data_IF_888150669820
#
_entry.id   IF_888150669820
#
_cell.length_a   1.000
_cell.length_b   1.000
_cell.length_c   1.000
_cell.angle_alpha   90.00
_cell.angle_beta   90.00
_cell.angle_gamma   90.00
#
_symmetry.space_group_name_H-M   'P 1'
#
loop_
_entity.id
_entity.type
_entity.pdbx_description
1 polymer ?
#
# COMPACT_ATOMS: atom_id res chain seq x y z
N UNK A 1 -33.29 10.85 -34.23
CA UNK A 1 -33.06 10.87 -33.03
C UNK A 1 -32.52 9.86 -32.34
N UNK A 2 -32.80 8.82 -33.39
CA UNK A 2 -33.03 7.51 -32.93
C UNK A 2 -31.81 6.63 -33.02
N UNK A 3 -30.66 6.92 -33.65
CA UNK A 3 -29.48 6.28 -34.07
C UNK A 3 -28.58 6.00 -32.61
N UNK A 4 -28.77 7.21 -32.35
CA UNK A 4 -27.17 6.76 -31.24
C UNK A 4 -28.10 5.68 -29.88
N UNK A 5 -28.93 5.89 -29.29
CA UNK A 5 -29.47 4.98 -28.59
C UNK A 5 -29.92 3.19 -28.86
N UNK A 6 -29.90 3.33 -30.10
CA UNK A 6 -29.74 2.33 -30.66
C UNK A 6 -28.39 1.68 -30.47
N UNK A 7 -26.95 2.22 -31.18
CA UNK A 7 -25.96 2.23 -31.10
C UNK A 7 -25.15 2.03 -29.62
N UNK A 8 -25.81 2.46 -28.80
CA UNK A 8 -25.48 2.39 -27.52
C UNK A 8 -25.71 0.99 -26.59
N UNK A 9 -27.40 0.63 -27.22
CA UNK A 9 -27.90 -0.86 -26.44
C UNK A 9 -26.93 -2.01 -27.44
N UNK A 10 -26.65 -2.21 -28.85
CA UNK A 10 -26.21 -2.78 -29.79
C UNK A 10 -24.23 -3.12 -28.60
N UNK A 11 -23.90 -2.05 -28.79
CA UNK A 11 -22.35 -1.58 -27.82
C UNK A 11 -22.97 -2.37 -26.27
N UNK A 12 -23.20 -2.47 -25.25
CA UNK A 12 -24.02 -2.74 -24.20
C UNK A 12 -23.83 -4.55 -24.46
N UNK A 13 -24.93 -5.17 -25.43
CA UNK A 13 -25.10 -6.11 -25.79
C UNK A 13 -23.77 -6.92 -26.06
N UNK A 14 -22.61 -6.19 -26.98
CA UNK A 14 -21.45 -6.93 -27.23
C UNK A 14 -20.45 -6.83 -26.21
N UNK A 15 -20.65 -6.07 -25.24
CA UNK A 15 -19.38 -5.26 -24.37
C UNK A 15 -19.96 -6.80 -23.18
N UNK A 16 -21.62 -7.12 -22.19
CA UNK A 16 -22.08 -8.10 -21.98
C UNK A 16 -21.04 -9.56 -22.44
N UNK A 17 -21.47 -9.67 -23.74
CA UNK A 17 -21.22 -10.98 -24.34
C UNK A 17 -19.51 -11.40 -24.40
N UNK A 18 -18.57 -9.91 -24.65
CA UNK A 18 -17.24 -9.91 -24.57
C UNK A 18 -16.53 -10.06 -23.23
N UNK A 19 -17.35 -9.66 -21.81
CA UNK A 19 -17.21 -10.08 -20.42
C UNK A 19 -17.29 -11.69 -19.78
N UNK A 20 -18.52 -12.06 -20.40
CA UNK A 20 -19.05 -13.19 -20.11
C UNK A 20 -18.37 -14.39 -20.82
N UNK A 21 -17.66 -14.28 -21.99
CA UNK A 21 -16.88 -14.97 -22.96
C UNK A 21 -15.39 -15.00 -22.05
N UNK A 22 -14.81 -13.98 -22.13
CA UNK A 22 -13.66 -13.95 -21.28
C UNK A 22 -13.46 -14.17 -19.70
N UNK A 23 -13.87 -15.80 -19.45
CA UNK A 23 -13.38 -16.34 -18.19
C UNK A 23 -11.72 -16.24 -18.01
N UNK A 24 -10.96 -16.06 -18.36
CA UNK A 24 -9.71 -16.20 -18.34
C UNK A 24 -8.88 -15.64 -18.81
N UNK A 25 -8.31 -14.38 -18.57
CA UNK A 25 -7.20 -13.74 -19.00
C UNK A 25 -7.25 -12.05 -18.33
N UNK A 26 -6.44 -11.74 -17.80
CA UNK A 26 -5.49 -10.41 -17.43
C UNK A 26 -6.28 -9.59 -19.18
N UNK A 27 -6.72 -8.61 -18.90
CA UNK A 27 -7.19 -7.24 -20.00
C UNK A 27 -6.17 -6.59 -19.89
N UNK A 28 -4.74 -6.31 -19.10
CA UNK A 28 -3.71 -6.34 -19.43
C UNK A 28 -2.58 -6.96 -20.10
N UNK A 29 -2.86 -7.97 -20.52
CA UNK A 29 -2.04 -8.37 -21.13
C UNK A 29 -2.43 -8.38 -22.41
N UNK A 30 -3.82 -8.22 -23.28
CA UNK A 30 -4.21 -7.89 -24.41
C UNK A 30 -3.47 -6.70 -24.99
N UNK A 31 -2.96 -5.25 -24.19
CA UNK A 31 -2.38 -4.01 -24.05
C UNK A 31 -0.75 -4.34 -24.94
N UNK A 32 -0.60 -5.53 -24.20
CA UNK A 32 1.07 -5.85 -24.72
C UNK A 32 1.43 -6.82 -25.94
N UNK A 33 0.31 -7.24 -26.53
CA UNK A 33 0.36 -8.05 -27.60
C UNK A 33 -0.57 -7.76 -29.08
N UNK A 34 -0.68 -6.65 -29.60
CA UNK A 34 -1.36 -6.85 -30.87
C UNK A 34 -0.39 -5.32 -31.33
N UNK A 35 0.97 -4.71 -31.49
CA UNK A 35 1.98 -4.05 -32.19
C UNK A 35 1.79 -4.90 -33.83
N UNK A 36 0.31 -4.52 -33.92
CA UNK A 36 0.07 -4.66 -35.88
C UNK A 36 -0.30 -3.35 -36.55
N UNK A 37 0.91 -2.48 -37.02
CA UNK A 37 0.91 -1.27 -37.40
C UNK A 37 -0.91 -0.79 -38.03
N UNK A 38 -1.25 -1.62 -38.24
CA UNK A 38 -2.71 -1.25 -39.57
C UNK A 38 -3.53 -0.91 -38.97
N UNK A 39 -3.90 -0.69 -37.67
CA UNK A 39 -5.40 -0.25 -37.24
C UNK A 39 -5.19 1.09 -36.68
N UNK A 40 -4.68 1.66 -36.20
CA UNK A 40 -4.67 3.25 -35.44
C UNK A 40 -5.42 4.38 -35.74
N UNK A 41 -6.19 4.31 -37.15
CA UNK A 41 -6.43 5.21 -37.95
C UNK A 41 -8.23 5.05 -37.87
N UNK A 42 -8.63 3.96 -37.21
CA UNK A 42 -10.41 3.91 -37.25
C UNK A 42 -10.36 4.55 -35.50
N UNK A 43 -11.15 5.72 -36.16
CA UNK A 43 -12.21 6.45 -34.90
C UNK A 43 -12.66 5.77 -33.82
N UNK A 44 -13.32 5.06 -34.16
CA UNK A 44 -14.52 3.77 -33.27
C UNK A 44 -13.29 2.93 -32.49
N UNK A 45 -12.10 2.77 -32.67
CA UNK A 45 -11.00 1.73 -31.85
C UNK A 45 -10.88 2.63 -30.86
N UNK A 46 -10.07 4.31 -31.27
CA UNK A 46 -9.77 4.86 -30.66
C UNK A 46 -10.88 5.62 -29.67
N UNK A 47 -12.19 5.76 -29.73
CA UNK A 47 -13.48 5.67 -29.12
C UNK A 47 -13.86 4.46 -28.30
N UNK A 48 -13.33 3.77 -28.26
CA UNK A 48 -13.89 2.05 -27.31
C UNK A 48 -12.79 2.23 -26.70
N UNK A 49 -11.68 2.30 -27.15
CA UNK A 49 -10.02 2.74 -25.79
C UNK A 49 -10.32 3.75 -24.98
N UNK A 50 -11.20 4.86 -25.34
CA UNK A 50 -11.10 5.94 -24.39
C UNK A 50 -12.21 5.94 -23.85
N UNK A 51 -13.50 5.19 -24.24
CA UNK A 51 -14.45 4.83 -23.51
C UNK A 51 -14.15 4.16 -22.23
N UNK A 52 -13.44 2.64 -22.94
CA UNK A 52 -13.04 1.51 -21.79
C UNK A 52 -12.17 2.24 -21.08
N UNK A 53 -11.17 2.87 -21.15
CA UNK A 53 -10.49 3.72 -20.10
C UNK A 53 -11.30 4.41 -19.46
N UNK A 54 -12.11 4.71 -19.86
CA UNK A 54 -12.78 5.86 -18.88
C UNK A 54 -14.05 5.07 -17.76
N UNK A 55 -14.81 4.00 -18.22
CA UNK A 55 -14.99 2.36 -17.71
C UNK A 55 -14.60 1.79 -16.76
N UNK A 56 -12.95 1.73 -17.12
CA UNK A 56 -12.07 0.85 -15.98
C UNK A 56 -11.84 2.31 -14.82
N UNK A 57 -11.83 3.27 -15.18
CA UNK A 57 -11.85 3.87 -14.10
C UNK A 57 -12.87 4.51 -13.13
N UNK A 58 -14.04 3.50 -13.28
CA UNK A 58 -15.36 3.76 -12.66
C UNK A 58 -15.86 2.37 -11.75
N UNK A 59 -14.41 1.53 -12.02
CA UNK A 59 -14.56 -0.21 -11.32
C UNK A 59 -13.53 -0.59 -10.76
N UNK A 60 -13.72 -1.22 -9.58
CA UNK A 60 -12.20 -2.14 -9.18
C UNK A 60 -12.96 -3.29 -8.72
N UNK A 61 -11.90 -4.21 -9.16
CA UNK A 61 -12.36 -6.02 -9.21
C UNK A 61 -11.66 -6.32 -7.97
N UNK A 62 -12.40 -6.98 -7.16
CA UNK A 62 -12.02 -7.52 -5.96
C UNK A 62 -10.95 -8.93 -6.20
N UNK A 63 -9.84 -9.14 -5.64
CA UNK A 63 -8.63 -9.85 -6.13
C UNK A 63 -9.16 -11.08 -5.33
N UNK A 64 -9.66 -11.05 -4.12
CA UNK A 64 -10.17 -12.36 -3.39
C UNK A 64 -11.92 -13.00 -4.07
N UNK A 65 -13.01 -12.12 -4.24
CA UNK A 65 -14.19 -12.42 -5.30
C UNK A 65 -14.52 -12.12 -6.32
N UNK A 66 -13.20 -11.80 -7.26
CA UNK A 66 -13.59 -11.36 -8.33
C UNK A 66 -14.97 -10.52 -8.86
N UNK A 67 -16.11 -10.33 -7.83
CA UNK A 67 -16.74 -9.07 -7.99
C UNK A 67 -16.31 -7.68 -8.19
N UNK A 68 -16.66 -6.41 -8.71
CA UNK A 68 -16.54 -5.25 -9.02
C UNK A 68 -17.34 -4.18 -7.95
N UNK A 69 -16.55 -3.05 -7.30
CA UNK A 69 -17.34 -2.46 -6.85
C UNK A 69 -17.11 -0.76 -7.42
N UNK A 70 -17.80 -0.10 -7.39
CA UNK A 70 -17.76 1.28 -7.80
C UNK A 70 -16.98 2.15 -7.15
N UNK A 71 -15.75 2.58 -7.83
CA UNK A 71 -14.73 3.25 -6.93
C UNK A 71 -15.22 4.41 -6.42
N UNK A 72 -16.07 5.03 -6.98
CA UNK A 72 -16.74 6.42 -6.47
C UNK A 72 -17.10 6.44 -5.07
N UNK A 73 -17.88 5.13 -4.52
CA UNK A 73 -17.54 4.70 -3.31
C UNK A 73 -17.07 4.13 -2.33
N UNK A 74 -15.84 2.90 -3.04
CA UNK A 74 -14.99 2.31 -2.35
C UNK A 74 -14.29 3.55 -1.55
N UNK A 75 -14.02 4.86 -1.62
CA UNK A 75 -12.80 5.53 -0.73
C UNK A 75 -14.00 5.56 0.51
N UNK A 76 -15.10 5.91 0.57
CA UNK A 76 -15.97 5.76 1.85
C UNK A 76 -16.05 4.62 2.23
N UNK A 77 -15.95 3.47 1.84
CA UNK A 77 -15.59 2.20 2.62
C UNK A 77 -14.78 1.83 2.88
N UNK A 78 -13.39 2.76 3.02
CA UNK A 78 -12.02 2.12 2.93
C UNK A 78 -11.61 1.59 2.45
N UNK A 79 -11.80 1.38 1.37
CA UNK A 79 -11.11 -0.04 0.19
C UNK A 79 -11.64 -0.83 0.48
N UNK A 80 -12.86 -1.50 1.37
CA UNK A 80 -13.28 -2.61 1.71
C UNK A 80 -14.24 -3.21 0.87
N UNK A 81 -13.80 -4.07 0.08
CA UNK A 81 -15.05 -5.11 -1.17
C UNK A 81 -16.58 -5.63 -0.23
N UNK A 82 -17.73 -4.37 -0.75
CA UNK A 82 -18.79 -5.09 -0.46
C UNK A 82 -19.53 -6.09 -0.61
N UNK A 83 -18.82 -6.67 -1.26
CA UNK A 83 -19.14 -8.27 -1.27
C UNK A 83 -19.01 -9.47 -0.61
N UNK A 84 -17.21 -9.17 -0.38
CA UNK A 84 -16.90 -10.20 0.76
C UNK A 84 -16.04 -9.48 1.73
N UNK A 85 -16.08 -8.52 2.08
CA UNK A 85 -15.40 -7.73 3.24
C UNK A 85 -13.72 -7.94 3.00
N UNK A 86 -13.13 -8.43 1.90
CA UNK A 86 -11.85 -8.40 1.58
C UNK A 86 -11.56 -6.71 1.50
N UNK A 87 -9.93 -6.55 2.07
CA UNK A 87 -9.31 -5.62 2.16
C UNK A 87 -8.77 -5.31 0.97
N UNK A 88 -8.98 -4.45 0.16
CA UNK A 88 -8.07 -4.18 -0.82
C UNK A 88 -6.73 -3.09 -0.78
N UNK A 89 -6.03 -3.07 -1.67
CA UNK A 89 -5.21 -1.83 -1.35
C UNK A 89 -5.44 -0.57 -1.23
N UNK A 90 -5.30 -0.04 -0.25
CA UNK A 90 -5.54 1.78 -0.25
C UNK A 90 -4.55 2.65 -0.02
N UNK A 91 -4.34 3.41 -0.81
CA UNK A 91 -3.34 4.97 -1.36
C UNK A 91 -2.75 5.55 0.18
N UNK A 92 -2.39 6.12 0.52
CA UNK A 92 -0.96 5.95 1.49
C UNK A 92 -1.93 7.70 1.90
N UNK A 93 -2.26 8.14 0.91
CA UNK A 93 -3.51 9.92 0.83
C UNK A 93 -4.39 9.12 1.71
N UNK A 94 -5.24 8.57 1.12
CA UNK A 94 -6.39 7.95 1.97
C UNK A 94 -6.54 7.11 2.97
N UNK A 95 -5.20 6.50 3.55
CA UNK A 95 -4.58 6.55 4.77
C UNK A 95 -4.65 7.35 5.73
N UNK A 96 -4.01 8.71 4.86
CA UNK A 96 -3.69 9.81 5.66
C UNK A 96 -5.20 10.49 6.17
N UNK A 97 -6.18 10.54 4.98
CA UNK A 97 -7.33 10.78 5.49
C UNK A 97 -8.13 10.32 6.08
N UNK A 98 -7.78 8.89 6.57
CA UNK A 98 -8.75 7.98 7.63
C UNK A 98 -8.35 7.87 8.78
N UNK A 99 -7.11 8.76 8.59
CA UNK A 99 -6.01 8.22 10.23
C UNK A 99 -6.31 9.73 11.10
N UNK A 100 -5.54 10.91 10.34
CA UNK A 100 -5.18 12.29 10.36
C UNK A 100 -6.52 13.11 10.31
N UNK A 101 -7.07 13.74 11.61
CA UNK A 101 -7.82 14.70 11.68
C UNK A 101 -7.72 15.93 10.60
N UNK A 102 -8.76 16.15 9.91
CA UNK A 102 -8.91 17.38 8.73
C UNK A 102 -8.43 18.30 9.55
N UNK A 103 -7.42 18.74 8.43
CA UNK A 103 -6.64 20.50 8.24
C UNK A 103 -4.95 20.35 9.28
N UNK A 104 -4.97 19.09 10.07
CA UNK A 104 -3.55 18.73 11.10
C UNK A 104 -3.30 18.09 10.55
N UNK A 105 -3.10 17.65 8.90
CA UNK A 105 -1.22 17.22 8.34
C UNK A 105 -0.05 17.83 7.61
N UNK A 106 0.78 17.27 8.17
CA UNK A 106 2.15 18.46 8.30
C UNK A 106 2.91 17.26 7.31
N UNK A 107 3.01 17.31 6.35
CA UNK A 107 3.95 16.12 5.80
C UNK A 107 5.30 17.06 6.10
N UNK A 108 6.40 15.61 6.18
CA UNK A 108 7.91 16.21 6.19
C UNK A 108 8.63 14.83 5.06
N UNK A 109 9.89 15.70 4.63
CA UNK A 109 10.84 15.45 3.28
C UNK A 109 10.22 15.16 2.40
N UNK A 110 8.86 16.07 1.39
CA UNK A 110 7.80 15.48 0.66
C UNK A 110 8.94 15.68 -0.74
N UNK A 111 10.02 16.52 -1.00
CA UNK A 111 10.96 16.50 -1.92
C UNK A 111 11.94 15.67 -1.85
N UNK A 112 12.08 14.63 -1.00
CA UNK A 112 13.30 13.59 -0.91
C UNK A 112 12.91 12.65 -1.82
N UNK A 113 13.72 12.50 -2.75
CA UNK A 113 13.66 11.04 -4.41
C UNK A 113 14.90 10.03 -4.64
N UNK A 114 14.61 9.28 -4.79
CA UNK A 114 15.48 8.18 -4.82
C UNK A 114 16.28 8.26 -5.77
N UNK A 115 17.99 8.15 -5.84
CA UNK A 115 18.78 8.35 -6.74
C UNK A 115 19.03 6.63 -7.67
N UNK A 116 19.36 6.87 -8.67
CA UNK A 116 20.41 5.91 -8.87
C UNK A 116 22.16 5.40 -8.80
N UNK A 117 22.06 5.17 -7.40
CA UNK A 117 23.42 4.54 -6.69
C UNK A 117 24.32 3.80 -7.12
N UNK A 118 23.74 2.54 -7.81
CA UNK A 118 24.50 1.46 -8.52
C UNK A 118 24.82 1.57 -9.68
N UNK A 119 23.84 2.47 -10.38
CA UNK A 119 23.58 2.66 -11.81
C UNK A 119 23.69 0.88 -12.48
N UNK A 120 22.37 0.43 -12.14
CA UNK A 120 22.40 -1.08 -12.41
C UNK A 120 21.69 -0.50 -14.08
N UNK A 121 22.44 -1.22 -14.83
CA UNK A 121 22.63 -1.71 -16.40
C UNK A 121 21.79 -2.81 -16.18
N UNK A 122 20.20 -2.43 -16.00
CA UNK A 122 19.33 -3.55 -16.39
C UNK A 122 19.25 -4.31 -17.80
N UNK A 123 18.99 -4.98 -18.86
CA UNK A 123 18.86 -5.26 -20.09
C UNK A 123 17.56 -4.88 -20.46
N UNK A 124 16.72 -4.97 -19.05
CA UNK A 124 15.01 -3.84 -19.19
C UNK A 124 15.28 -2.39 -19.10
N UNK A 125 14.35 -1.60 -18.56
CA UNK A 125 13.90 -0.36 -18.56
C UNK A 125 14.81 0.15 -17.11
N UNK A 126 15.97 1.03 -17.24
CA UNK A 126 16.49 1.74 -16.47
C UNK A 126 15.92 1.78 -15.56
N UNK A 127 16.66 2.13 -14.37
CA UNK A 127 16.00 2.19 -12.62
C UNK A 127 15.24 3.71 -12.68
N UNK A 128 15.96 4.66 -13.23
CA UNK A 128 15.83 5.96 -12.81
C UNK A 128 14.18 5.91 -13.68
N UNK A 129 14.17 5.01 -15.01
CA UNK A 129 12.67 5.48 -15.32
C UNK A 129 11.94 5.06 -14.59
N UNK A 130 12.15 3.59 -14.20
CA UNK A 130 10.95 2.92 -13.18
C UNK A 130 10.45 3.61 -12.37
N UNK A 131 11.53 4.48 -11.41
CA UNK A 131 11.16 5.58 -10.29
C UNK A 131 10.22 6.64 -11.49
N UNK A 132 10.17 7.52 -12.12
CA UNK A 132 9.77 7.99 -13.04
C UNK A 132 8.44 7.81 -13.09
N UNK A 133 8.30 6.78 -13.94
CA UNK A 133 7.10 6.24 -13.94
C UNK A 133 5.95 6.21 -12.95
N UNK A 134 6.40 5.75 -11.87
CA UNK A 134 5.92 5.84 -10.64
C UNK A 134 5.48 6.60 -9.67
N UNK A 135 6.18 7.51 -10.24
CA UNK A 135 6.16 8.96 -9.31
C UNK A 135 4.66 9.78 -10.30
N UNK A 136 4.77 9.25 -11.47
CA UNK A 136 3.82 9.83 -12.13
C UNK A 136 2.59 9.02 -11.92
N UNK A 137 2.52 7.96 -12.06
CA UNK A 137 1.91 7.27 -11.59
C UNK A 137 0.59 7.41 -10.16
N UNK A 138 1.51 7.70 -9.15
CA UNK A 138 0.92 7.88 -7.50
C UNK A 138 1.00 8.99 -7.36
N UNK A 139 1.65 10.29 -7.66
CA UNK A 139 2.07 11.27 -7.63
C UNK A 139 2.67 11.32 -6.40
N UNK A 140 3.16 10.11 -5.87
CA UNK A 140 4.42 10.16 -4.70
C UNK A 140 6.02 10.27 -5.01
N UNK A 141 6.82 10.75 -4.40
CA UNK A 141 8.30 10.99 -4.55
C UNK A 141 9.15 9.26 -4.23
N UNK A 142 8.54 8.59 -3.52
CA UNK A 142 8.85 7.67 -3.04
C UNK A 142 7.83 6.45 -2.32
N UNK A 143 8.06 5.25 -1.81
CA UNK A 143 6.77 4.31 -1.11
C UNK A 143 6.31 4.50 0.06
N UNK A 144 6.47 6.09 0.31
CA UNK A 144 6.25 6.29 1.92
C UNK A 144 6.29 7.84 1.70
N UNK A 145 4.77 7.86 2.63
CA UNK A 145 4.47 8.93 3.30
C UNK A 145 4.84 9.11 4.70
N UNK A 146 5.46 10.35 5.03
CA UNK A 146 5.69 10.79 6.52
C UNK A 146 5.24 12.06 7.03
N UNK A 147 5.04 12.02 8.01
CA UNK A 147 4.31 13.51 8.75
C UNK A 147 3.90 13.46 10.12
N UNK A 148 3.44 14.69 10.13
CA UNK A 148 2.61 14.92 11.78
C UNK A 148 1.52 15.03 11.28
N UNK A 149 0.45 14.76 12.51
CA UNK A 149 -1.06 15.19 12.49
C UNK A 149 -1.46 15.17 14.09
N UNK A 150 -3.08 14.87 13.64
CA UNK A 150 -3.41 14.71 14.96
C UNK A 150 -5.06 13.33 14.60
N UNK A 151 -4.47 12.39 15.72
CA UNK A 151 -5.72 11.32 15.72
C UNK A 151 -6.47 11.80 16.90
N UNK A 152 -7.97 11.93 16.40
CA UNK A 152 -8.60 12.73 17.57
C UNK A 152 -8.09 13.31 18.69
N UNK A 153 -7.22 14.54 18.33
CA UNK A 153 -6.37 15.71 18.91
C UNK A 153 -5.21 15.28 19.28
N UNK A 154 -5.00 14.23 19.21
CA UNK A 154 -3.64 14.06 19.85
C UNK A 154 -2.71 14.02 19.15
N UNK A 155 -1.34 14.38 19.57
CA UNK A 155 -0.36 14.81 18.31
C UNK A 155 -0.09 13.67 17.79
N UNK A 156 0.68 13.00 16.88
CA UNK A 156 1.01 11.89 16.15
C UNK A 156 2.05 12.12 15.39
N UNK A 157 3.59 11.44 15.12
CA UNK A 157 3.95 11.19 14.18
C UNK A 157 3.90 10.10 13.27
N UNK A 158 3.61 10.12 12.26
CA UNK A 158 3.04 8.88 10.63
C UNK A 158 4.12 8.53 9.67
N UNK A 159 3.91 7.58 9.23
CA UNK A 159 4.64 6.82 8.44
C UNK A 159 3.92 5.75 7.43
N UNK A 160 3.19 6.38 6.33
CA UNK A 160 2.44 5.24 5.50
C UNK A 160 2.99 5.04 4.41
N UNK A 161 3.29 3.37 4.44
CA UNK A 161 3.95 2.41 2.85
C UNK A 161 2.70 3.03 1.87
N UNK A 162 3.28 2.74 0.56
CA UNK A 162 2.23 2.51 -0.61
C UNK A 162 2.43 1.33 -1.63
N UNK A 163 2.16 0.54 -1.46
CA UNK A 163 2.74 -0.95 -1.97
C UNK A 163 2.27 -0.15 -3.63
N UNK A 164 1.36 0.51 -4.27
CA UNK A 164 1.52 1.01 -5.81
C UNK A 164 2.64 1.59 -6.17
N UNK A 165 3.78 2.10 -5.67
CA UNK A 165 4.90 2.39 -5.81
C UNK A 165 5.91 1.35 -5.74
N UNK A 166 6.55 0.55 -6.49
CA UNK A 166 7.44 -0.27 -7.36
C UNK A 166 7.29 -1.19 -5.72
N UNK A 167 5.98 -1.60 -5.65
CA UNK A 167 5.23 -2.85 -4.66
C UNK A 167 5.78 -2.63 -3.13
N UNK A 168 6.02 -0.95 -2.81
CA UNK A 168 6.30 -0.34 -1.89
C UNK A 168 7.27 -1.14 -1.26
N UNK A 169 8.45 -1.40 -2.00
CA UNK A 169 9.75 -1.78 -2.14
C UNK A 169 10.53 -0.76 -1.14
N UNK A 170 10.98 -1.25 0.32
CA UNK A 170 11.85 -0.33 1.17
C UNK A 170 13.51 -0.31 0.30
N UNK A 171 13.35 1.17 0.13
CA UNK A 171 14.38 1.54 -0.82
C UNK A 171 15.76 2.64 0.32
N UNK A 172 16.90 3.46 -0.14
CA UNK A 172 17.13 4.49 0.93
C UNK A 172 16.24 5.79 0.93
N UNK A 173 15.15 5.98 0.40
CA UNK A 173 14.27 7.05 0.74
C UNK A 173 13.50 6.74 1.55
N UNK A 174 13.16 5.56 1.12
CA UNK A 174 11.72 4.98 2.62
C UNK A 174 12.48 4.48 4.20
N UNK A 175 13.78 4.38 3.72
CA UNK A 175 14.77 4.14 5.19
C UNK A 175 15.06 5.43 5.91
N UNK A 176 15.30 6.66 5.08
CA UNK A 176 16.04 8.10 5.97
C UNK A 176 14.24 8.98 6.03
N UNK A 177 13.49 8.62 5.27
CA UNK A 177 12.14 9.43 5.48
C UNK A 177 11.48 8.60 6.89
N UNK A 178 11.26 7.41 7.52
CA UNK A 178 10.86 6.48 8.49
C UNK A 178 12.26 6.98 9.46
N UNK A 179 13.23 7.14 8.96
CA UNK A 179 14.23 7.27 10.25
C UNK A 179 13.87 8.87 10.75
N UNK A 180 13.76 9.76 9.69
CA UNK A 180 13.68 10.95 10.16
C UNK A 180 12.04 10.94 11.60
N UNK A 181 11.63 10.68 11.00
CA UNK A 181 10.22 10.39 11.56
C UNK A 181 10.21 10.08 12.68
N UNK A 182 10.86 9.00 12.73
CA UNK A 182 11.10 8.99 14.43
C UNK A 182 12.09 9.61 15.22
N UNK A 183 13.06 9.86 15.05
CA UNK A 183 14.01 11.00 14.95
C UNK A 183 13.02 12.26 15.60
N UNK A 184 12.21 12.69 14.91
CA UNK A 184 11.52 14.00 15.17
C UNK A 184 10.59 13.48 16.37
N UNK A 185 9.82 12.84 16.25
CA UNK A 185 9.03 12.18 17.14
C UNK A 185 9.97 11.34 18.75
N UNK A 186 10.63 11.22 18.51
CA UNK A 186 11.78 11.40 19.31
C UNK A 186 12.23 12.71 20.63
N UNK A 187 12.78 13.67 19.23
CA UNK A 187 12.48 14.80 20.37
C UNK A 187 11.54 15.79 20.31
N UNK A 188 10.77 15.17 20.26
CA UNK A 188 8.71 15.95 20.42
C UNK A 188 8.48 14.93 21.24
N UNK A 189 8.44 14.01 21.78
CA UNK A 189 8.00 13.31 22.78
C UNK A 189 6.46 12.79 22.13
N UNK A 190 6.77 12.42 20.49
CA UNK A 190 4.88 12.30 19.89
C UNK A 190 5.11 10.76 19.81
N UNK A 191 4.00 10.04 20.07
CA UNK A 191 3.76 8.50 19.56
C UNK A 191 3.75 8.25 18.07
N UNK A 192 4.27 7.21 17.48
CA UNK A 192 4.23 6.96 16.20
C UNK A 192 3.86 6.01 15.89
N UNK A 193 2.83 5.68 15.03
CA UNK A 193 2.20 4.63 13.81
C UNK A 193 3.19 4.87 12.37
N UNK A 194 3.67 3.58 12.05
CA UNK A 194 3.71 2.76 10.83
C UNK A 194 2.94 1.95 10.05
N UNK A 195 2.43 2.44 9.42
CA UNK A 195 1.60 1.43 8.13
C UNK A 195 2.43 0.53 7.01
N UNK A 196 2.67 -0.58 7.28
CA UNK A 196 3.75 -1.25 6.31
C UNK A 196 2.92 -1.98 5.18
N UNK A 197 3.27 -1.57 4.30
CA UNK A 197 2.67 -2.02 2.78
C UNK A 197 3.97 -2.51 2.11
N UNK A 198 4.31 -3.35 1.65
CA UNK A 198 5.85 -4.01 1.07
C UNK A 198 6.06 -5.18 0.76
N UNK A 199 6.46 -5.38 -0.61
CA UNK A 199 6.95 -6.49 -1.00
C UNK A 199 8.35 -6.77 -0.88
N UNK A 200 9.12 -6.14 -0.06
CA UNK A 200 10.36 -6.66 0.25
C UNK A 200 11.23 -5.30 -0.19
N UNK A 201 12.73 -5.58 0.51
CA UNK A 201 13.34 -4.60 0.11
C UNK A 201 13.83 -4.51 -1.47
N UNK A 202 14.18 -2.95 -1.71
CA UNK A 202 13.89 -2.30 -2.89
C UNK A 202 15.29 -2.95 -4.12
N UNK A 203 15.17 -4.12 -4.37
CA UNK A 203 16.54 -5.17 -4.98
C UNK A 203 17.02 -3.91 -5.94
N UNK A 204 17.05 -3.30 -6.42
CA UNK A 204 17.36 -1.84 -7.78
C UNK A 204 18.78 -1.30 -7.00
N UNK A 205 18.29 -1.33 -5.49
CA UNK A 205 19.34 -0.28 -4.67
C UNK A 205 20.75 -1.00 -3.67
N UNK A 206 20.21 -2.74 -3.99
CA UNK A 206 21.19 -3.06 -3.51
C UNK A 206 21.31 -3.77 -2.01
N UNK A 207 22.45 -3.28 -1.39
CA UNK A 207 22.91 -3.52 -0.02
C UNK A 207 22.43 -2.23 0.96
N UNK A 208 22.31 -1.11 0.31
CA UNK A 208 21.55 0.10 0.38
C UNK A 208 20.20 -0.22 0.81
N UNK A 209 19.34 -0.86 0.49
CA UNK A 209 18.13 -1.59 0.74
C UNK A 209 18.06 -2.08 2.26
N UNK A 210 19.40 -3.32 2.10
CA UNK A 210 19.22 -3.75 3.62
C UNK A 210 19.68 -3.04 4.34
N UNK A 211 20.65 -2.46 4.01
CA UNK A 211 21.10 -1.82 5.22
C UNK A 211 20.00 -0.41 6.02
N UNK A 212 18.81 -0.52 5.32
CA UNK A 212 17.96 0.66 5.65
C UNK A 212 16.69 -0.18 6.94
N UNK A 213 17.03 -1.66 7.29
CA UNK A 213 16.52 -2.38 8.26
C UNK A 213 17.20 -2.13 9.53
N UNK A 214 18.71 -2.31 9.42
CA UNK A 214 19.14 -1.76 10.64
C UNK A 214 19.20 -0.32 11.41
N UNK A 215 19.03 0.36 9.69
CA UNK A 215 18.91 2.14 10.31
C UNK A 215 17.89 2.15 10.98
N UNK A 216 16.51 2.22 10.50
CA UNK A 216 15.37 2.17 11.35
C UNK A 216 14.72 1.64 12.74
N UNK A 217 15.48 0.22 12.48
CA UNK A 217 15.65 -0.28 13.57
C UNK A 217 16.55 0.36 15.19
N UNK A 218 17.47 0.51 14.49
CA UNK A 218 18.41 1.56 15.51
C UNK A 218 17.73 3.01 15.75
N UNK A 219 16.76 3.64 15.18
CA UNK A 219 16.19 4.44 15.83
C UNK A 219 14.76 4.29 16.22
N UNK A 220 13.95 3.12 16.04
CA UNK A 220 13.09 2.47 16.75
C UNK A 220 13.56 2.22 18.37
N UNK A 221 14.98 1.72 18.36
CA UNK A 221 15.21 1.15 19.27
C UNK A 221 15.79 2.32 20.43
N UNK A 222 16.30 3.41 20.05
CA UNK A 222 16.79 4.63 20.67
C UNK A 222 15.27 4.73 21.67
N UNK A 223 14.08 5.50 20.46
CA UNK A 223 13.15 5.88 20.77
C UNK A 223 11.89 5.05 21.91
N UNK A 224 12.55 3.69 21.61
CA UNK A 224 11.43 2.90 22.58
C UNK A 224 12.51 2.51 24.05
N UNK A 225 13.24 2.03 23.68
CA UNK A 225 14.26 1.85 24.65
C UNK A 225 14.71 3.09 25.84
N UNK A 226 15.41 4.01 24.99
CA UNK A 226 15.62 5.43 25.83
C UNK A 226 14.67 5.94 26.08
N UNK A 227 13.91 6.64 25.52
CA UNK A 227 12.98 7.57 25.53
C UNK A 227 11.39 6.75 26.22
N UNK A 228 11.41 5.88 26.11
CA UNK A 228 10.30 4.78 26.90
C UNK A 228 8.95 5.36 25.89
N UNK A 229 8.93 5.94 24.73
CA UNK A 229 7.75 6.62 23.54
C UNK A 229 7.36 5.23 22.84
N UNK A 230 6.18 5.74 22.54
CA UNK A 230 5.03 4.50 22.16
C UNK A 230 4.85 4.36 20.59
N UNK A 231 5.09 3.38 19.79
CA UNK A 231 5.21 2.79 18.75
C UNK A 231 4.19 1.93 18.10
N UNK A 232 3.46 1.90 17.29
CA UNK A 232 2.40 1.08 16.43
C UNK A 232 2.66 0.69 15.29
N UNK A 233 3.13 -0.78 15.04
CA UNK A 233 2.88 -1.26 13.97
C UNK A 233 1.82 -1.48 13.21
N UNK A 234 1.48 -0.92 11.63
CA UNK A 234 0.36 -1.26 11.48
C UNK A 234 0.57 -2.38 10.02
N UNK A 235 0.39 -3.67 10.24
CA UNK A 235 0.49 -4.65 8.83
C UNK A 235 -0.80 -4.93 7.79
N UNK A 236 -0.45 -4.52 6.86
CA UNK A 236 -1.49 -4.52 6.17
C UNK A 236 -1.00 -5.13 4.80
N UNK A 237 -1.75 -5.96 3.65
CA UNK A 237 -1.41 -7.09 2.94
C UNK A 237 -0.88 -5.95 1.21
N UNK A 238 -0.03 -6.30 0.91
CA UNK A 238 1.15 -7.09 1.94
C UNK A 238 2.34 -6.98 2.31
N UNK A 239 2.54 -7.53 3.84
CA UNK A 239 4.06 -6.89 4.82
C UNK A 239 5.17 -7.87 4.20
N UNK A 240 6.20 -8.10 3.98
CA UNK A 240 6.96 -8.83 3.55
C UNK A 240 8.43 -8.53 3.32
N UNK A 241 9.40 -9.66 3.43
CA UNK A 241 10.59 -9.32 3.26
C UNK A 241 11.18 -8.53 4.59
N UNK A 242 12.23 -7.82 4.36
CA UNK A 242 13.05 -7.01 4.88
C UNK A 242 11.71 -6.18 6.08
N UNK A 243 10.94 -5.37 5.77
CA UNK A 243 9.82 -4.80 6.47
C UNK A 243 9.36 -5.32 7.12
N UNK A 244 8.65 -6.50 6.72
CA UNK A 244 8.51 -7.66 7.92
C UNK A 244 9.58 -8.31 9.18
N UNK A 245 10.58 -8.46 8.73
CA UNK A 245 12.16 -8.70 9.51
C UNK A 245 13.15 -7.17 9.80
N UNK A 246 12.10 -6.22 10.16
CA UNK A 246 12.61 -5.00 10.89
C UNK A 246 11.77 -4.08 11.51
N UNK A 247 11.07 -3.33 10.89
CA UNK A 247 10.46 -2.08 11.48
C UNK A 247 8.91 -2.55 11.72
N UNK A 248 8.63 -3.53 11.03
CA UNK A 248 7.32 -4.12 10.93
C UNK A 248 7.26 -4.81 12.10
N UNK A 249 8.01 -5.24 12.44
CA UNK A 249 7.57 -5.94 13.75
C UNK A 249 8.33 -5.86 14.81
N UNK A 250 8.88 -4.56 14.88
CA UNK A 250 9.02 -3.69 16.15
C UNK A 250 8.63 -2.48 16.96
N UNK A 251 7.08 -3.10 16.81
CA UNK A 251 6.29 -1.70 17.50
C UNK A 251 6.11 -2.52 18.70
N UNK A 252 5.59 -1.53 19.84
CA UNK A 252 4.99 -2.08 20.88
C UNK A 252 3.69 -2.95 21.03
N UNK A 253 3.07 -2.29 20.41
CA UNK A 253 1.65 -3.45 20.22
C UNK A 253 1.91 -3.00 17.74
N UNK A 254 2.15 -4.69 17.36
CA UNK A 254 1.76 -5.08 16.29
C UNK A 254 0.23 -5.36 15.79
N UNK A 255 -0.35 -4.48 15.03
CA UNK A 255 -1.86 -4.55 14.32
C UNK A 255 -1.78 -5.43 13.19
N UNK A 256 -2.49 -6.39 12.99
CA UNK A 256 -2.39 -6.40 11.33
C UNK A 256 -3.82 -6.31 10.88
N UNK A 257 -4.36 -5.90 9.84
CA UNK A 257 -5.61 -5.73 9.08
C UNK A 257 -5.86 -7.71 8.47
N UNK A 258 -7.44 -7.82 8.84
CA UNK A 258 -7.52 -9.08 8.10
C UNK A 258 -7.32 -9.50 6.63
N UNK A 259 -6.89 -10.67 6.93
CA UNK A 259 -6.52 -11.74 5.55
C UNK A 259 -4.98 -11.13 4.87
N UNK A 260 -4.52 -9.95 5.98
CA UNK A 260 -3.52 -9.83 5.64
C UNK A 260 -2.12 -10.07 4.76
N UNK A 261 -1.37 -10.44 4.25
CA UNK A 261 -0.57 -11.19 3.67
C UNK A 261 0.85 -11.19 4.76
N UNK A 262 1.22 -11.63 5.08
CA UNK A 262 2.24 -11.19 6.22
C UNK A 262 3.61 -12.38 6.40
N UNK A 263 4.59 -12.05 5.69
CA UNK A 263 5.61 -13.02 5.86
C UNK A 263 6.90 -12.52 5.17
N UNK A 264 8.14 -13.25 6.08
CA UNK A 264 8.81 -13.06 5.65
C UNK A 264 9.42 -13.39 4.27
N UNK A 265 9.61 -14.62 3.90
CA UNK A 265 9.56 -14.87 2.56
C UNK A 265 8.32 -15.43 1.70
N UNK A 266 8.35 -14.51 0.43
CA UNK A 266 6.99 -15.17 -0.08
C UNK A 266 6.91 -16.83 -0.48
N UNK A 267 5.73 -16.88 -0.82
CA UNK A 267 5.06 -18.27 -1.23
C UNK A 267 6.50 -19.11 -1.92
N UNK A 268 6.25 -18.33 -3.28
CA UNK A 268 6.90 -18.68 -4.16
C UNK A 268 8.58 -19.68 -4.03
N UNK A 269 9.03 -18.43 -3.17
CA UNK A 269 10.49 -18.97 -3.11
C UNK A 269 10.86 -20.19 -1.91
N UNK A 270 9.86 -20.23 -0.93
CA UNK A 270 9.84 -21.49 0.05
C UNK A 270 9.23 -22.53 -0.65
N UNK A 271 8.49 -22.26 -1.82
CA UNK A 271 7.69 -23.93 -2.16
C UNK A 271 9.04 -24.22 -3.25
N UNK A 272 9.44 -23.29 -3.82
CA UNK A 272 11.15 -23.36 -4.68
C UNK A 272 12.07 -24.41 -4.21
N UNK A 273 12.59 -23.91 -2.59
CA UNK A 273 13.04 -24.34 -1.95
C UNK A 273 13.03 -25.64 -1.28
N UNK A 274 11.76 -25.31 -0.85
CA UNK A 274 11.55 -27.15 -0.05
C UNK A 274 10.93 -28.07 -0.93
N UNK A 275 10.90 -27.76 -1.84
CA UNK A 275 9.97 -28.37 -3.02
C UNK A 275 8.82 -29.24 -2.57
N UNK A 276 7.93 -28.73 -2.04
CA UNK A 276 6.71 -28.37 -1.17
C UNK A 276 5.83 -27.55 -1.48
N UNK A 277 4.43 -28.00 -1.46
CA UNK A 277 3.15 -26.80 -1.85
C UNK A 277 3.37 -26.00 -0.42
N UNK A 278 2.83 -25.00 -0.15
CA UNK A 278 2.71 -24.34 0.63
C UNK A 278 1.04 -24.14 1.14
N UNK A 279 0.26 -24.68 1.86
CA UNK A 279 -0.70 -24.83 2.39
C UNK A 279 -1.47 -23.21 1.80
N UNK A 280 -2.51 -23.14 1.55
CA UNK A 280 -3.69 -22.26 1.34
C UNK A 280 -3.63 -21.43 2.83
N UNK A 281 -3.15 -19.73 3.03
CA UNK A 281 -3.67 -19.57 4.19
C UNK A 281 -2.81 -19.07 5.41
N UNK A 282 -1.61 -19.85 4.95
CA UNK A 282 -0.36 -20.09 5.91
C UNK A 282 0.05 -18.46 5.90
N UNK A 283 0.15 -17.44 5.23
CA UNK A 283 0.63 -16.57 5.35
C UNK A 283 0.10 -15.65 5.43
N UNK A 284 -1.64 -15.71 5.94
CA UNK A 284 -2.95 -14.93 5.83
C UNK A 284 -2.65 -14.49 7.51
N UNK A 285 -2.78 -13.17 7.97
CA UNK A 285 -3.05 -12.71 9.22
C UNK A 285 -3.10 -14.07 10.30
N UNK A 286 -4.34 -14.39 9.68
CA UNK A 286 -5.40 -15.13 11.09
C UNK A 286 -4.06 -16.46 10.98
N UNK A 287 -3.25 -17.08 10.20
CA UNK A 287 -2.30 -18.03 10.74
C UNK A 287 -1.06 -17.35 11.45
N UNK A 288 -1.11 -16.48 11.18
CA UNK A 288 0.24 -16.18 11.77
C UNK A 288 0.06 -15.23 13.23
N UNK A 289 -1.29 -14.94 13.62
CA UNK A 289 -1.83 -14.66 14.82
C UNK A 289 -2.10 -15.80 15.84
N UNK A 290 -1.92 -17.28 15.67
CA UNK A 290 -2.42 -17.63 16.18
C UNK A 290 -1.29 -18.69 16.92
N UNK A 291 -0.33 -18.05 16.47
CA UNK A 291 1.20 -18.13 16.50
C UNK A 291 1.63 -17.19 17.37
N UNK A 292 1.13 -16.28 17.49
CA UNK A 292 1.80 -14.90 18.64
C UNK A 292 2.49 -13.84 17.85
N UNK A 293 2.58 -13.95 16.59
CA UNK A 293 3.20 -12.65 15.93
C UNK A 293 2.72 -11.55 15.92
N UNK A 294 1.94 -11.24 16.49
CA UNK A 294 1.07 -9.39 16.50
C UNK A 294 -0.06 -9.54 17.43
N UNK A 295 -0.62 -8.77 18.05
CA UNK A 295 -1.61 -8.31 19.32
C UNK A 295 -3.20 -8.42 18.94
N UNK A 296 -3.68 -7.69 17.78
CA UNK A 296 -4.89 -7.90 17.54
C UNK A 296 -4.99 -7.97 16.08
N UNK A 297 -5.77 -8.61 15.81
CA UNK A 297 -6.42 -8.31 14.04
C UNK A 297 -7.84 -7.10 13.96
N UNK A 298 -7.27 -6.04 13.55
CA UNK A 298 -8.34 -5.30 13.32
C UNK A 298 -8.80 -4.74 12.11
N UNK A 299 -9.97 -4.70 11.44
CA UNK A 299 -10.98 -4.26 10.42
C UNK A 299 -10.57 -2.74 10.35
N UNK A 300 -10.29 -1.93 9.37
CA UNK A 300 -10.16 -0.80 8.98
C UNK A 300 -11.29 0.49 9.54
N UNK A 301 -12.47 0.21 9.75
CA UNK A 301 -13.44 0.64 10.55
C UNK A 301 -13.21 0.88 12.05
N UNK A 302 -13.32 0.26 12.92
CA UNK A 302 -12.88 0.36 14.46
C UNK A 302 -11.11 0.78 14.38
N UNK A 303 -10.47 0.62 12.84
CA UNK A 303 -9.21 1.03 13.65
C UNK A 303 -8.90 2.27 14.41
N UNK A 304 -9.09 3.50 13.72
CA UNK A 304 -8.83 4.82 14.21
C UNK A 304 -9.46 4.97 15.57
N UNK A 305 -10.11 4.30 16.11
CA UNK A 305 -10.96 4.25 17.35
C UNK A 305 -10.00 3.15 18.29
N UNK A 306 -9.80 2.27 18.18
CA UNK A 306 -8.67 1.03 18.85
C UNK A 306 -7.39 1.95 19.29
N UNK A 307 -6.47 2.57 17.87
CA UNK A 307 -5.70 3.25 18.11
C UNK A 307 -5.78 4.57 18.99
N UNK A 308 -7.02 5.35 18.82
CA UNK A 308 -7.30 6.61 20.35
C UNK A 308 -6.95 5.66 21.48
N UNK A 309 -7.43 4.77 21.58
CA UNK A 309 -7.86 4.07 22.86
C UNK A 309 -6.42 3.60 23.51
N UNK A 310 -6.17 2.67 22.74
CA UNK A 310 -4.00 2.68 22.86
C UNK A 310 -3.49 3.55 23.18
N UNK A 311 -3.28 5.06 22.27
CA UNK A 311 -3.10 6.11 22.61
C UNK A 311 -3.20 6.63 24.46
N UNK A 312 -4.63 6.44 24.73
CA UNK A 312 -4.90 7.14 25.92
C UNK A 312 -4.40 5.78 27.11
N UNK A 313 -4.24 5.13 26.56
CA UNK A 313 -3.88 3.77 27.66
C UNK A 313 -2.97 3.98 28.15
N UNK A 314 -2.08 4.42 27.40
CA UNK A 314 -0.18 5.13 27.27
C UNK A 314 -0.11 6.69 27.63
N UNK A 315 -1.26 7.06 28.22
CA UNK A 315 -0.88 8.51 28.75
C UNK A 315 -0.87 9.72 27.65
N UNK A 316 -1.16 9.54 26.25
CA UNK A 316 -1.10 10.06 25.37
C UNK A 316 -2.88 10.95 25.28
N UNK A 317 -3.13 12.32 26.12
CA UNK A 317 -3.96 12.91 25.96
C UNK A 317 -4.46 13.64 24.86
N UNK A 318 -5.86 14.03 24.18
CA UNK A 318 -5.91 14.56 23.27
C UNK A 318 -5.59 16.42 24.03
N UNK A 319 -5.22 17.30 23.23
CA UNK A 319 -4.83 18.58 23.32
C UNK A 319 -6.54 19.14 23.49
N UNK A 320 -6.56 19.94 24.79
CA UNK A 320 -7.57 20.69 25.50
C UNK A 320 -7.91 21.09 24.33
N UNK A 321 -9.18 21.33 23.37
CA UNK A 321 -9.43 22.39 22.61
C UNK A 321 -9.88 23.56 23.18
N UNK A 322 -8.68 24.69 23.81
CA UNK A 322 -9.51 25.65 24.09
C UNK A 322 -9.91 27.07 23.57
#
# INVERSE_FOLDING_TARGET
MDNASSFLSELDIFFFSFLKNNKSGNLYYYYSMDETQSNRNNPIYSFIETYLRFEIKLWVQCENCSETNYKKFFRSKMNICEHCGYHLNMSSSDRIELFIDPGTWEPMDEDMVSMDPIEIHSEEEPYRDRIYFYQIKTGLTDAVQTGVGRLNSIPIAIGIMDFQFMGGSMGSVVGEKITRLIEYATNRFLPVIIVCASGGARMQEGSLSLMQMAKISSASYDYQSNKKLFYVSILTSPTTGGVTASFGMLGDIIIAEPNAHIAFAGKRVIEQTLKKTIPDGSQAAEYSFHKGLFDPIVPRNPLKGVLNELFQLHGFLPLNQG
#
